data_IF_424547719086
#
_entry.id   IF_424547719086
#
_cell.length_a   1.000
_cell.length_b   1.000
_cell.length_c   1.000
_cell.angle_alpha   90.00
_cell.angle_beta   90.00
_cell.angle_gamma   90.00
#
_symmetry.space_group_name_H-M   'P 1'
#
loop_
_entity.id
_entity.type
_entity.pdbx_description
1 polymer ?
#
# COMPACT_ATOMS: atom_id res chain seq x y z
N UNK A 1 -5.88 70.13 33.30
CA UNK A 1 -5.94 69.28 34.45
C UNK A 1 -7.15 68.32 34.51
N UNK A 2 -7.31 67.44 34.74
CA UNK A 2 -8.30 66.66 35.05
C UNK A 2 -8.57 65.54 33.81
N UNK A 3 -8.36 64.08 34.87
CA UNK A 3 -8.54 62.87 33.83
C UNK A 3 -9.84 62.28 34.35
N UNK A 4 -10.30 60.91 33.66
CA UNK A 4 -11.23 60.07 34.04
C UNK A 4 -12.32 60.27 33.44
N UNK A 5 -13.24 59.14 32.78
CA UNK A 5 -13.76 57.89 33.03
C UNK A 5 -13.90 57.11 32.14
N UNK A 6 -13.46 55.79 31.63
CA UNK A 6 -13.36 54.64 30.57
C UNK A 6 -14.87 54.10 31.17
N UNK A 7 -15.87 53.81 29.87
CA UNK A 7 -16.45 52.33 30.39
C UNK A 7 -16.68 52.17 28.77
N UNK A 8 -16.39 50.63 28.88
CA UNK A 8 -16.58 50.12 27.42
C UNK A 8 -18.24 49.18 27.33
N UNK A 9 -18.29 49.34 26.67
CA UNK A 9 -19.69 48.66 26.59
C UNK A 9 -19.83 47.78 25.18
N UNK A 10 -19.24 46.72 24.67
CA UNK A 10 -19.37 45.25 23.92
C UNK A 10 -21.39 45.62 23.51
N UNK A 11 -21.17 45.47 22.61
CA UNK A 11 -22.68 44.87 21.73
C UNK A 11 -22.23 44.07 20.66
N UNK A 12 -22.34 42.94 20.93
CA UNK A 12 -22.12 41.68 20.01
C UNK A 12 -24.17 41.36 19.35
N UNK A 13 -23.71 41.52 18.24
CA UNK A 13 -24.58 41.30 17.39
C UNK A 13 -23.67 40.72 16.29
N UNK A 14 -24.27 39.22 16.41
CA UNK A 14 -24.35 38.30 15.58
C UNK A 14 -25.40 37.85 14.34
N UNK A 15 -25.61 37.75 13.18
CA UNK A 15 -26.31 37.20 12.33
C UNK A 15 -26.14 36.37 11.57
N UNK A 16 -25.86 35.30 11.42
CA UNK A 16 -25.63 33.88 10.65
C UNK A 16 -26.32 34.43 9.29
N UNK A 17 -24.91 33.79 8.24
CA UNK A 17 -25.23 33.34 6.95
C UNK A 17 -24.80 32.51 6.28
N UNK A 18 -24.74 31.28 7.28
CA UNK A 18 -24.56 30.01 6.25
C UNK A 18 -24.87 29.54 4.97
N UNK A 19 -23.99 29.88 4.44
CA UNK A 19 -23.87 29.35 2.59
C UNK A 19 -23.31 27.76 3.06
N UNK A 20 -23.97 26.88 2.90
CA UNK A 20 -23.31 25.79 2.74
C UNK A 20 -22.91 25.47 1.13
N UNK A 21 -21.33 25.37 0.94
CA UNK A 21 -20.86 24.94 -0.17
C UNK A 21 -20.41 23.97 0.48
N UNK A 22 -21.03 22.38 -0.37
CA UNK A 22 -20.56 21.24 -0.38
C UNK A 22 -19.58 21.37 -1.55
N UNK A 23 -18.19 21.49 -1.17
CA UNK A 23 -16.98 21.24 -2.22
C UNK A 23 -16.17 20.87 -1.49
N UNK A 24 -16.24 19.18 -1.63
CA UNK A 24 -15.32 18.44 -1.22
C UNK A 24 -13.82 18.36 -2.94
N UNK A 25 -13.21 19.36 -2.78
CA UNK A 25 -11.71 19.01 -3.68
C UNK A 25 -11.13 18.04 -2.94
N UNK A 26 -10.72 16.64 -3.57
CA UNK A 26 -9.21 16.10 -2.77
C UNK A 26 -8.85 15.44 -4.41
N UNK A 27 -8.56 16.28 -5.13
CA UNK A 27 -7.46 15.51 -6.64
C UNK A 27 -5.85 15.23 -5.69
N UNK A 28 -6.16 14.00 -5.71
CA UNK A 28 -4.46 13.20 -5.16
C UNK A 28 -3.87 12.97 -6.73
N UNK A 29 -3.28 14.30 -6.47
CA UNK A 29 -1.86 14.20 -7.59
C UNK A 29 -0.58 14.23 -7.34
N UNK A 30 -0.17 13.17 -7.63
CA UNK A 30 1.13 12.93 -7.38
C UNK A 30 2.00 13.94 -8.55
N UNK A 31 2.75 15.01 -7.96
CA UNK A 31 3.63 15.48 -8.57
C UNK A 31 4.66 15.37 -8.85
N UNK A 32 5.25 15.73 -9.94
CA UNK A 32 6.46 14.85 -10.39
C UNK A 32 7.70 16.36 -10.88
N UNK A 33 8.62 16.15 -10.51
CA UNK A 33 9.93 17.05 -10.91
C UNK A 33 9.61 16.74 -12.16
N UNK A 34 9.24 16.99 -13.37
CA UNK A 34 9.11 16.26 -14.66
C UNK A 34 8.04 16.86 -15.63
N UNK A 35 7.23 17.25 -14.93
CA UNK A 35 5.69 17.47 -15.82
C UNK A 35 4.29 16.93 -16.25
N UNK A 36 4.84 15.23 -16.72
CA UNK A 36 3.93 14.55 -16.89
C UNK A 36 2.69 13.79 -15.36
N UNK A 37 1.87 14.60 -16.07
CA UNK A 37 0.29 14.36 -14.69
C UNK A 37 0.11 12.91 -15.35
N UNK A 38 -0.32 11.92 -14.69
CA UNK A 38 -1.03 10.62 -15.07
C UNK A 38 -2.59 10.92 -14.55
N UNK A 39 -3.47 10.41 -15.07
CA UNK A 39 -5.02 10.58 -14.29
C UNK A 39 -4.86 8.74 -13.78
N UNK A 40 -4.20 8.53 -12.35
CA UNK A 40 -4.34 7.31 -11.60
C UNK A 40 -5.78 7.19 -11.90
N UNK A 41 -5.93 5.78 -11.04
CA UNK A 41 -7.37 5.77 -11.05
C UNK A 41 -7.88 5.80 -9.26
N UNK A 42 -9.00 6.50 -8.74
CA UNK A 42 -9.33 6.94 -7.61
C UNK A 42 -10.52 6.04 -7.43
N UNK A 43 -10.37 5.08 -6.70
CA UNK A 43 -11.23 4.15 -6.42
C UNK A 43 -11.82 4.20 -5.23
N UNK A 44 -11.12 5.40 -4.68
CA UNK A 44 -11.79 5.60 -3.10
C UNK A 44 -13.19 6.03 -2.90
N UNK A 45 -14.11 5.74 -3.91
CA UNK A 45 -15.47 6.28 -4.30
C UNK A 45 -16.49 5.42 -4.39
N UNK A 46 -16.40 4.14 -4.26
CA UNK A 46 -17.70 3.58 -4.54
C UNK A 46 -17.79 2.02 -3.70
N UNK A 47 -16.64 1.34 -3.98
CA UNK A 47 -16.61 -0.17 -3.78
C UNK A 47 -15.74 -0.58 -2.81
N UNK A 48 -14.60 0.24 -2.18
CA UNK A 48 -13.77 -0.50 -0.97
C UNK A 48 -14.40 0.26 0.02
N UNK A 49 -14.64 1.52 0.14
CA UNK A 49 -15.49 2.02 1.36
C UNK A 49 -16.55 1.64 2.23
N UNK A 50 -17.39 0.76 1.07
CA UNK A 50 -18.19 0.00 1.34
C UNK A 50 -18.07 -1.11 1.98
N UNK A 51 -17.37 -1.86 0.98
CA UNK A 51 -16.62 -3.42 1.70
C UNK A 51 -15.86 -3.06 3.15
N UNK A 52 -14.83 -1.99 3.09
CA UNK A 52 -14.33 -2.04 4.87
C UNK A 52 -15.44 -1.73 5.63
N UNK A 53 -16.13 -0.96 5.45
CA UNK A 53 -17.27 -0.41 6.62
C UNK A 53 -18.32 -1.32 6.89
N UNK A 54 -18.40 -2.38 6.23
CA UNK A 54 -19.11 -4.29 6.85
C UNK A 54 -18.51 -4.20 7.79
N UNK A 55 -16.91 -4.56 7.88
CA UNK A 55 -16.69 -5.08 8.84
C UNK A 55 -16.80 -3.91 10.26
N UNK A 56 -17.29 -4.83 11.34
CA UNK A 56 -17.16 -3.61 12.54
C UNK A 56 -15.25 -2.76 12.97
N UNK A 57 -15.94 -2.38 14.02
CA UNK A 57 -14.48 -1.22 14.86
C UNK A 57 -14.00 -2.20 15.55
N UNK A 58 -13.22 -2.22 15.78
CA UNK A 58 -12.26 -3.35 16.69
C UNK A 58 -10.97 -2.42 17.04
N UNK A 59 -10.28 -2.60 18.26
CA UNK A 59 -9.55 -1.85 19.12
C UNK A 59 -8.30 -2.65 18.49
N UNK A 60 -7.43 -0.89 17.63
CA UNK A 60 -6.21 -1.93 17.02
C UNK A 60 -4.80 -1.80 18.68
N UNK A 61 -4.63 -3.03 17.89
CA UNK A 61 -2.86 -3.19 18.28
C UNK A 61 -1.47 -2.31 18.32
N UNK A 62 -0.54 -2.03 19.03
CA UNK A 62 0.39 -1.11 17.78
C UNK A 62 1.14 -1.65 17.25
N UNK A 63 1.21 -2.99 16.84
CA UNK A 63 1.61 -3.98 15.71
C UNK A 63 1.10 -3.09 14.43
N UNK A 64 -0.55 -3.73 14.53
CA UNK A 64 -1.40 -3.36 13.25
C UNK A 64 -1.38 -1.69 13.10
N UNK A 65 -1.37 -0.92 13.92
CA UNK A 65 -1.34 0.74 13.31
C UNK A 65 0.60 0.70 12.79
N UNK A 66 1.21 0.12 13.26
CA UNK A 66 2.83 0.27 12.69
C UNK A 66 2.60 -0.39 11.30
N UNK A 67 1.85 -1.83 11.24
CA UNK A 67 1.64 -2.67 9.63
C UNK A 67 1.23 -1.12 8.92
N UNK A 68 -0.43 -0.84 9.29
CA UNK A 68 -0.75 0.28 8.45
C UNK A 68 0.03 1.51 7.71
N UNK A 69 0.57 1.53 9.03
CA UNK A 69 1.59 3.08 8.60
C UNK A 69 2.80 2.90 7.17
N UNK A 70 2.93 1.33 7.71
CA UNK A 70 3.84 0.70 6.66
C UNK A 70 3.68 0.50 5.30
N UNK A 71 2.49 -0.52 5.14
CA UNK A 71 1.56 -0.41 4.14
C UNK A 71 1.12 1.20 3.36
N UNK A 72 0.73 1.56 3.80
CA UNK A 72 0.66 2.82 3.27
C UNK A 72 1.32 3.41 2.50
N UNK A 73 2.80 3.73 2.95
CA UNK A 73 4.08 4.13 2.27
C UNK A 73 4.58 3.02 1.43
N UNK A 74 4.62 1.62 1.49
CA UNK A 74 5.07 0.28 0.71
C UNK A 74 4.44 0.27 -0.84
N UNK A 75 2.82 0.62 -0.32
CA UNK A 75 2.18 0.51 -1.76
C UNK A 75 2.61 1.66 -2.67
N UNK A 76 2.47 3.21 -2.12
CA UNK A 76 2.69 3.83 -2.38
C UNK A 76 4.47 3.97 -3.24
N UNK A 77 5.52 3.51 -2.62
CA UNK A 77 6.29 3.11 -2.83
C UNK A 77 6.15 2.37 -4.60
N UNK A 78 5.61 1.01 -4.44
CA UNK A 78 5.43 0.53 -5.52
C UNK A 78 4.83 1.24 -6.59
N UNK A 79 3.78 1.91 -6.68
CA UNK A 79 3.02 3.04 -7.36
C UNK A 79 4.26 3.79 -8.01
N UNK A 80 4.83 5.25 -7.12
CA UNK A 80 6.31 5.22 -7.79
C UNK A 80 7.43 5.13 -8.32
N UNK A 81 7.61 3.92 -7.81
CA UNK A 81 8.85 2.86 -8.99
C UNK A 81 8.17 2.64 -9.96
N UNK A 82 7.12 2.33 -10.04
CA UNK A 82 6.28 1.76 -11.74
C UNK A 82 5.97 2.94 -12.33
N UNK A 83 5.80 3.99 -11.63
CA UNK A 83 5.46 5.42 -12.44
C UNK A 83 7.00 5.50 -13.20
N UNK A 84 8.19 5.60 -12.10
CA UNK A 84 9.21 6.44 -12.74
C UNK A 84 9.87 5.76 -14.43
N UNK A 85 9.58 4.02 -14.04
CA UNK A 85 9.89 3.44 -14.72
C UNK A 85 9.06 3.40 -15.93
N UNK A 86 7.66 3.70 -15.75
CA UNK A 86 7.20 4.11 -16.75
C UNK A 86 7.63 5.61 -18.04
N UNK A 87 7.89 6.31 -17.23
CA UNK A 87 8.51 7.46 -17.72
C UNK A 87 9.19 7.11 -18.76
N UNK A 88 10.23 6.63 -18.04
CA UNK A 88 11.86 6.01 -18.76
C UNK A 88 11.59 5.11 -20.04
N UNK A 89 10.87 3.90 -19.83
CA UNK A 89 10.97 2.89 -20.74
C UNK A 89 9.28 2.60 -21.14
N UNK A 90 8.39 3.34 -21.43
CA UNK A 90 7.15 3.36 -21.97
C UNK A 90 6.47 2.08 -21.69
N UNK A 91 6.69 0.99 -21.17
CA UNK A 91 6.46 -0.11 -21.27
C UNK A 91 4.79 -0.08 -20.32
N UNK A 92 3.93 -0.69 -21.02
CA UNK A 92 2.34 -0.35 -20.30
C UNK A 92 2.25 -1.08 -19.36
N UNK A 93 2.70 -2.28 -18.95
CA UNK A 93 2.81 -3.17 -17.77
C UNK A 93 3.12 -2.12 -16.42
N UNK A 94 4.22 -1.03 -16.34
CA UNK A 94 4.53 -0.05 -15.48
C UNK A 94 2.81 0.81 -15.07
N UNK A 95 2.54 1.15 -15.94
CA UNK A 95 1.32 2.59 -15.82
C UNK A 95 0.14 1.59 -15.62
N UNK A 96 -0.46 0.30 -16.16
CA UNK A 96 -1.22 -0.44 -15.67
C UNK A 96 -0.78 -0.93 -13.97
N UNK A 97 -0.46 -1.51 -13.50
CA UNK A 97 0.45 -1.95 -12.26
C UNK A 97 0.08 -0.66 -11.29
N UNK A 98 0.80 0.21 -11.88
CA UNK A 98 1.00 2.16 -10.94
C UNK A 98 -0.49 2.36 -10.60
N UNK A 99 -1.43 1.83 -11.79
CA UNK A 99 -2.69 2.27 -11.37
C UNK A 99 -3.30 1.08 -10.39
N UNK A 100 -3.37 0.09 -9.90
CA UNK A 100 -3.54 -0.76 -9.14
C UNK A 100 -2.46 -0.47 -7.99
N UNK A 101 -1.57 -0.29 -7.78
CA UNK A 101 -1.14 0.40 -6.60
C UNK A 101 -1.87 1.67 -5.75
N UNK A 102 -2.27 2.64 -6.75
CA UNK A 102 -3.18 3.05 -6.13
C UNK A 102 -4.06 3.02 -5.67
N UNK A 103 -4.75 1.98 -6.59
CA UNK A 103 -5.83 1.49 -5.55
C UNK A 103 -5.23 0.87 -4.06
N UNK A 104 -4.42 0.16 -4.27
CA UNK A 104 -4.22 -0.79 -2.84
C UNK A 104 -3.83 0.61 -1.72
N UNK A 105 -2.80 1.58 -2.34
CA UNK A 105 -2.65 2.89 -1.19
C UNK A 105 -3.53 3.11 -0.55
N UNK A 106 -4.64 3.32 -1.57
CA UNK A 106 -5.93 4.04 -1.19
C UNK A 106 -7.11 3.13 -0.28
N UNK A 107 -7.12 1.68 -0.47
CA UNK A 107 -7.52 0.89 0.81
C UNK A 107 -6.53 1.09 1.85
N UNK A 108 -5.51 0.70 1.84
CA UNK A 108 -4.79 1.48 3.15
C UNK A 108 -5.52 2.50 3.56
N UNK A 109 -5.47 3.30 3.25
CA UNK A 109 -5.78 5.04 3.24
C UNK A 109 -7.15 4.87 4.31
N UNK A 110 -8.00 4.28 3.71
CA UNK A 110 -9.78 3.66 4.29
C UNK A 110 -9.61 3.21 5.62
N UNK A 111 -8.59 2.16 5.94
CA UNK A 111 -8.55 2.11 7.24
C UNK A 111 -7.89 3.06 7.85
N UNK A 112 -6.78 3.44 7.11
CA UNK A 112 -6.62 4.89 8.71
C UNK A 112 -7.74 5.71 8.92
N UNK A 113 -8.28 6.26 8.03
CA UNK A 113 -9.40 7.40 8.45
C UNK A 113 -10.76 6.77 9.09
N UNK A 114 -10.70 5.04 8.65
CA UNK A 114 -11.48 4.91 9.67
C UNK A 114 -10.85 4.30 11.39
N UNK A 115 -9.73 4.04 11.53
CA UNK A 115 -9.39 3.98 12.52
C UNK A 115 -8.93 5.82 13.22
N UNK A 116 -8.94 6.73 12.41
CA UNK A 116 -8.62 7.91 13.09
C UNK A 116 -7.13 8.46 13.39
N UNK A 117 -6.08 7.54 12.21
CA UNK A 117 -4.35 7.28 12.29
C UNK A 117 -4.35 8.32 11.42
N UNK A 118 -3.02 8.72 11.56
CA UNK A 118 -2.27 10.21 10.75
C UNK A 118 -2.26 9.25 9.13
N UNK A 119 -2.06 9.97 8.42
CA UNK A 119 -1.82 9.51 7.22
C UNK A 119 -0.14 9.01 7.03
N UNK A 120 0.39 8.71 6.72
CA UNK A 120 1.83 8.61 6.45
C UNK A 120 2.49 9.40 5.17
N UNK A 121 1.36 9.51 4.27
CA UNK A 121 1.58 9.96 2.96
C UNK A 121 0.72 11.63 3.14
N UNK A 122 1.77 12.52 3.91
CA UNK A 122 1.09 13.53 4.00
C UNK A 122 1.94 14.75 3.01
N UNK A 123 2.81 13.97 1.88
CA UNK A 123 2.98 14.41 0.79
C UNK A 123 3.20 13.44 -0.26
N UNK A 124 2.10 13.72 -1.35
CA UNK A 124 2.06 12.46 -2.33
C UNK A 124 2.97 12.65 -3.33
N UNK A 125 3.48 13.79 -3.45
CA UNK A 125 5.23 13.76 -4.40
C UNK A 125 6.04 13.05 -4.83
N UNK A 126 6.00 12.30 -5.99
CA UNK A 126 6.36 11.04 -6.24
C UNK A 126 7.85 11.29 -5.69
N UNK A 127 8.45 10.05 -5.03
CA UNK A 127 9.63 9.74 -4.73
C UNK A 127 10.09 10.07 -3.20
N UNK A 128 9.05 11.08 -2.81
CA UNK A 128 9.01 11.57 -1.32
C UNK A 128 8.14 10.83 -0.50
N UNK A 129 9.09 10.15 0.93
CA UNK A 129 8.43 9.46 1.96
C UNK A 129 8.97 9.55 3.50
N UNK A 130 7.95 9.80 4.18
CA UNK A 130 7.94 10.04 5.72
C UNK A 130 9.46 8.66 6.44
N UNK A 131 9.07 7.28 5.62
CA UNK A 131 10.26 6.51 5.86
C UNK A 131 11.58 6.38 5.09
N UNK A 132 12.46 6.58 5.51
CA UNK A 132 14.10 6.84 5.23
C UNK A 132 14.28 5.56 4.54
N UNK A 133 13.60 4.40 4.72
CA UNK A 133 14.24 3.35 4.36
C UNK A 133 13.30 3.35 3.04
N UNK A 134 12.63 3.17 2.97
CA UNK A 134 11.40 3.52 1.79
C UNK A 134 11.98 4.47 0.70
N UNK A 135 12.22 5.79 0.95
CA UNK A 135 13.26 6.81 0.11
C UNK A 135 14.54 6.29 -0.06
N UNK A 136 15.62 5.50 0.40
CA UNK A 136 16.79 4.89 0.26
C UNK A 136 16.45 3.83 -1.29
N UNK A 137 15.34 2.84 -0.52
CA UNK A 137 14.94 1.68 -1.43
C UNK A 137 14.88 2.00 -3.12
N UNK A 138 13.83 3.23 -2.96
CA UNK A 138 13.05 3.87 -4.36
C UNK A 138 14.02 4.42 -4.82
N UNK A 139 15.15 5.20 -4.69
CA UNK A 139 16.35 5.95 -5.39
C UNK A 139 17.16 4.35 -6.07
N UNK A 140 17.48 3.87 -4.95
CA UNK A 140 18.27 2.34 -5.14
C UNK A 140 17.80 1.66 -6.92
N UNK A 141 16.07 1.25 -6.45
CA UNK A 141 15.38 0.64 -7.54
C UNK A 141 15.24 1.31 -8.43
N UNK A 142 15.05 2.61 -8.50
CA UNK A 142 14.78 3.42 -9.87
C UNK A 142 16.11 3.54 -10.53
N UNK A 143 17.09 3.32 -9.99
CA UNK A 143 18.66 3.45 -10.31
C UNK A 143 18.96 2.02 -11.00
N UNK A 144 18.53 0.99 -10.53
CA UNK A 144 18.18 0.02 -11.36
C UNK A 144 17.70 -0.33 -12.24
N UNK A 145 16.74 -0.05 -12.61
CA UNK A 145 15.54 -0.37 -13.44
C UNK A 145 15.97 0.86 -14.09
N UNK A 146 16.58 1.94 -14.16
CA UNK A 146 17.36 3.09 -15.09
C UNK A 146 17.64 2.16 -16.24
N UNK A 147 18.95 1.08 -15.79
CA UNK A 147 20.29 0.70 -17.02
C UNK A 147 19.49 -0.14 -17.82
N UNK A 148 18.41 -0.64 -17.64
CA UNK A 148 17.78 -1.35 -18.39
C UNK A 148 16.45 -2.26 -18.99
N UNK A 149 15.62 -2.16 -19.61
CA UNK A 149 14.59 -2.43 -19.62
C UNK A 149 14.21 -4.30 -18.46
N UNK A 150 15.27 -4.95 -19.11
CA UNK A 150 14.80 -6.40 -18.56
C UNK A 150 15.36 -5.97 -16.88
N UNK A 151 16.12 -5.10 -16.49
CA UNK A 151 16.33 -4.42 -14.75
C UNK A 151 14.74 -3.89 -14.61
N UNK A 152 14.66 -3.09 -15.44
CA UNK A 152 13.25 -2.77 -14.84
C UNK A 152 12.23 -3.53 -14.42
N UNK A 153 12.38 -4.60 -15.02
CA UNK A 153 11.50 -6.07 -15.39
C UNK A 153 11.73 -6.74 -13.98
N UNK A 154 12.60 -6.95 -13.81
CA UNK A 154 13.08 -7.32 -11.97
C UNK A 154 13.30 -6.70 -11.19
N UNK A 155 13.35 -5.17 -11.23
CA UNK A 155 12.74 -4.20 -10.31
C UNK A 155 11.31 -4.89 -10.40
N UNK A 156 10.25 -4.76 -10.77
CA UNK A 156 9.09 -5.04 -11.06
C UNK A 156 8.85 -5.95 -9.75
N UNK A 157 9.27 -7.04 -10.56
CA UNK A 157 9.09 -8.70 -9.54
C UNK A 157 9.79 -8.75 -8.59
N UNK A 158 10.95 -7.79 -7.94
CA UNK A 158 11.45 -7.85 -6.64
C UNK A 158 10.43 -6.94 -5.47
N UNK A 159 9.80 -5.69 -6.55
CA UNK A 159 8.99 -5.00 -5.53
C UNK A 159 7.57 -6.22 -5.01
N UNK A 160 6.93 -6.94 -5.99
CA UNK A 160 5.92 -7.74 -5.90
C UNK A 160 6.19 -8.90 -4.78
N UNK A 161 7.44 -9.11 -4.95
CA UNK A 161 8.35 -9.97 -3.66
C UNK A 161 8.36 -9.72 -2.89
N UNK A 162 8.90 -8.38 -2.30
CA UNK A 162 8.75 -7.69 -1.08
C UNK A 162 7.59 -7.70 -0.60
N UNK A 163 6.34 -7.00 -1.40
CA UNK A 163 5.12 -6.36 -0.84
C UNK A 163 4.30 -8.01 -0.20
N UNK A 164 4.02 -9.56 -1.08
CA UNK A 164 3.92 -10.26 -0.53
C UNK A 164 4.32 -10.75 0.68
N UNK A 165 5.68 -10.95 0.64
CA UNK A 165 6.41 -11.38 1.61
C UNK A 165 6.14 -10.11 3.54
N UNK A 166 6.02 -9.28 2.77
CA UNK A 166 5.28 -8.04 3.87
C UNK A 166 4.48 -8.35 4.18
N UNK A 167 3.21 -8.40 3.70
CA UNK A 167 1.95 -8.66 3.45
C UNK A 167 1.17 -9.89 4.52
N UNK A 168 1.93 -10.80 4.01
CA UNK A 168 1.82 -12.20 4.96
C UNK A 168 1.93 -12.12 6.02
N UNK A 169 3.48 -11.74 6.49
CA UNK A 169 3.85 -11.44 8.00
C UNK A 169 3.19 -10.45 8.68
N UNK A 170 2.53 -9.28 8.33
CA UNK A 170 1.54 -8.67 8.65
C UNK A 170 0.36 -8.91 9.53
N UNK A 171 -0.28 -10.03 7.96
CA UNK A 171 -1.69 -10.23 8.44
C UNK A 171 -1.49 -11.37 9.29
N UNK A 172 0.15 -12.31 9.57
CA UNK A 172 -0.13 -13.24 10.97
C UNK A 172 -0.20 -12.35 11.92
N UNK A 173 -0.04 -11.61 12.41
CA UNK A 173 0.12 -10.58 13.59
C UNK A 173 -0.83 -9.79 13.70
N UNK A 174 -1.85 -9.97 12.91
CA UNK A 174 -3.06 -9.39 12.89
C UNK A 174 -4.36 -10.05 13.18
N UNK A 175 -5.38 -9.69 14.48
CA UNK A 175 -6.35 -10.26 14.21
C UNK A 175 -7.45 -9.50 13.81
N UNK A 176 -7.54 -8.51 13.76
CA UNK A 176 -8.34 -7.69 13.25
C UNK A 176 -8.97 -7.71 11.66
N UNK A 177 -10.02 -8.21 11.49
CA UNK A 177 -11.06 -8.70 10.32
C UNK A 177 -10.71 -7.91 9.24
N UNK A 178 -11.13 -5.97 9.26
CA UNK A 178 -10.89 -5.37 8.22
C UNK A 178 -9.63 -5.20 7.99
N UNK A 179 -8.26 -5.11 8.18
CA UNK A 179 -7.05 -5.10 7.87
C UNK A 179 -7.31 -6.41 7.12
N UNK A 180 -7.00 -7.77 7.76
CA UNK A 180 -6.82 -9.08 7.41
C UNK A 180 -7.47 -8.80 5.83
N UNK A 181 -8.92 -8.37 5.59
CA UNK A 181 -9.41 -8.70 4.66
C UNK A 181 -8.78 -7.33 3.16
N UNK A 182 -8.23 -6.21 3.55
CA UNK A 182 -7.27 -5.48 2.81
C UNK A 182 -6.33 -5.83 2.31
N UNK A 183 -5.44 -6.46 3.78
CA UNK A 183 -4.06 -7.33 3.26
C UNK A 183 -4.30 -8.48 2.65
N UNK A 184 -5.18 -9.29 2.96
CA UNK A 184 -5.40 -10.36 1.29
C UNK A 184 -5.46 -9.84 -0.08
N UNK A 185 -6.49 -9.01 0.16
CA UNK A 185 -6.61 -8.37 -1.55
C UNK A 185 -5.62 -7.49 -1.91
N UNK A 186 -4.80 -6.80 -1.11
CA UNK A 186 -3.67 -6.44 -1.86
C UNK A 186 -2.92 -7.60 -2.33
N UNK A 187 -2.59 -8.91 -0.88
CA UNK A 187 -1.74 -9.59 -1.55
C UNK A 187 -1.89 -10.23 -2.62
N UNK A 188 -3.22 -10.74 -2.73
CA UNK A 188 -4.40 -10.94 -4.30
C UNK A 188 -3.62 -10.64 -5.38
N UNK A 189 -3.48 -8.99 -4.79
CA UNK A 189 -2.88 -7.77 -6.22
C UNK A 189 -1.51 -8.24 -6.70
N UNK A 190 -1.20 -8.04 -5.56
CA UNK A 190 1.02 -8.39 -5.88
C UNK A 190 1.05 -9.71 -6.27
N UNK A 191 0.66 -10.66 -6.18
CA UNK A 191 0.84 -11.86 -6.93
C UNK A 191 0.55 -12.34 -8.20
N UNK A 192 -0.66 -11.45 -8.03
CA UNK A 192 -1.70 -10.85 -10.07
C UNK A 192 -0.20 -10.13 -10.33
N UNK A 193 0.53 -8.81 -10.12
CA UNK A 193 1.37 -8.25 -10.80
C UNK A 193 2.67 -8.96 -10.79
N UNK A 194 2.96 -10.03 -10.10
CA UNK A 194 3.86 -10.73 -9.92
C UNK A 194 4.54 -11.79 -10.84
N UNK A 195 2.63 -12.43 -11.32
CA UNK A 195 2.63 -12.89 -12.24
C UNK A 195 3.05 -12.40 -14.08
N UNK A 196 2.52 -11.30 -13.35
CA UNK A 196 2.60 -10.25 -15.17
C UNK A 196 3.93 -9.79 -15.49
N UNK A 197 5.14 -10.09 -14.71
CA UNK A 197 6.30 -9.18 -14.27
C UNK A 197 6.93 -10.72 -14.71
N UNK A 198 6.74 -11.95 -14.21
CA UNK A 198 7.27 -13.17 -14.23
C UNK A 198 7.18 -13.42 -16.30
N UNK A 199 6.02 -13.07 -16.46
CA UNK A 199 5.61 -13.62 -18.06
C UNK A 199 6.49 -12.75 -19.29
N UNK A 200 5.98 -11.06 -18.61
CA UNK A 200 6.97 -10.08 -19.34
C UNK A 200 8.68 -10.45 -19.34
N UNK A 201 8.91 -10.55 -18.19
CA UNK A 201 10.96 -11.30 -18.09
C UNK A 201 10.83 -12.74 -19.01
N UNK A 202 9.86 -13.53 -19.07
CA UNK A 202 10.29 -14.14 -19.73
C UNK A 202 10.26 -14.15 -21.33
N UNK A 203 9.29 -13.73 -21.49
CA UNK A 203 8.63 -13.48 -22.89
C UNK A 203 10.08 -12.56 -23.23
N UNK A 204 10.81 -11.92 -22.73
CA UNK A 204 12.02 -11.26 -23.30
C UNK A 204 14.02 -11.96 -22.76
N UNK A 205 13.73 -13.15 -22.45
CA UNK A 205 14.00 -14.04 -22.91
C UNK A 205 14.99 -14.10 -20.91
N UNK A 206 14.38 -13.47 -20.02
CA UNK A 206 14.87 -13.50 -18.81
C UNK A 206 14.09 -13.99 -17.66
N UNK A 207 15.01 -14.50 -16.62
CA UNK A 207 13.89 -15.35 -15.49
C UNK A 207 14.39 -14.75 -14.04
N UNK A 208 13.32 -14.31 -13.40
CA UNK A 208 13.52 -13.80 -12.01
C UNK A 208 13.51 -15.08 -11.18
N UNK A 209 14.55 -14.98 -10.23
CA UNK A 209 14.90 -15.33 -8.91
C UNK A 209 14.49 -15.28 -7.76
N UNK A 210 13.24 -15.38 -6.68
CA UNK A 210 12.80 -14.39 -5.71
C UNK A 210 13.80 -14.24 -4.54
N UNK A 211 13.87 -13.48 -3.67
CA UNK A 211 14.69 -12.27 -3.11
C UNK A 211 13.91 -12.82 -1.82
N UNK A 212 12.93 -12.55 -1.45
CA UNK A 212 12.26 -12.21 0.13
C UNK A 212 11.16 -13.58 0.08
N UNK A 213 10.02 -13.96 -1.03
CA UNK A 213 9.35 -15.14 -0.33
C UNK A 213 10.12 -16.47 -0.76
N UNK A 214 9.71 -17.83 -0.68
CA UNK A 214 10.23 -19.04 -1.17
C UNK A 214 10.32 -18.93 -2.87
N UNK A 215 11.25 -20.25 -3.06
CA UNK A 215 10.99 -20.34 -4.29
C UNK A 215 9.98 -21.21 -4.37
N UNK A 216 9.35 -22.35 -3.84
CA UNK A 216 8.84 -23.16 -3.47
C UNK A 216 6.49 -21.86 -4.02
N UNK A 217 6.89 -20.98 -3.21
CA UNK A 217 5.95 -20.02 -3.12
C UNK A 217 5.71 -19.18 -4.27
N UNK A 218 6.92 -18.92 -4.49
CA UNK A 218 6.98 -18.22 -6.24
C UNK A 218 6.87 -19.37 -7.40
N UNK A 219 7.00 -20.76 -7.36
CA UNK A 219 6.85 -21.12 -7.80
C UNK A 219 5.17 -21.84 -8.45
N UNK A 220 4.77 -21.92 -6.77
CA UNK A 220 3.50 -21.85 -6.99
C UNK A 220 2.19 -20.47 -7.55
N UNK A 221 2.83 -19.51 -6.81
CA UNK A 221 2.10 -18.06 -7.78
C UNK A 221 2.01 -18.43 -9.42
N UNK A 222 3.45 -18.35 -9.86
CA UNK A 222 3.90 -18.11 -10.93
C UNK A 222 3.13 -19.01 -12.40
N UNK A 223 2.67 -20.34 -11.42
CA UNK A 223 2.24 -21.55 -12.42
C UNK A 223 0.82 -21.23 -12.28
N UNK A 224 0.00 -20.28 -11.31
CA UNK A 224 -0.97 -20.72 -11.45
C UNK A 224 -1.75 -19.21 -12.39
N UNK A 225 -3.22 -19.43 -12.35
CA UNK A 225 -4.00 -18.10 -12.87
C UNK A 225 -4.16 -17.10 -12.51
N UNK A 226 -4.52 -16.00 -13.17
CA UNK A 226 -4.60 -15.11 -12.55
C UNK A 226 -6.09 -14.83 -11.69
N UNK A 227 -5.88 -14.25 -10.57
CA UNK A 227 -7.07 -14.20 -9.15
C UNK A 227 -7.91 -13.57 -9.70
N UNK A 228 -9.07 -13.73 -9.37
CA UNK A 228 -10.17 -12.14 -9.96
C UNK A 228 -11.15 -12.48 -8.39
N UNK A 229 -11.99 -11.41 -8.72
CA UNK A 229 -12.35 -10.96 -7.42
C UNK A 229 -11.92 -10.13 -6.49
N UNK A 230 -12.70 -10.10 -5.29
CA UNK A 230 -12.91 -9.55 -4.48
C UNK A 230 -12.91 -10.49 -2.79
N UNK A 231 -11.78 -10.07 -1.86
CA UNK A 231 -12.03 -10.93 -0.63
C UNK A 231 -12.83 -10.86 0.12
N UNK A 232 -13.55 -9.79 0.03
CA UNK A 232 -14.59 -8.82 0.94
C UNK A 232 -15.70 -10.09 1.18
N UNK A 233 -16.19 -10.48 2.03
CA UNK A 233 -17.18 -11.03 2.83
C UNK A 233 -18.64 -10.79 2.17
N UNK A 234 -19.09 -11.54 1.20
CA UNK A 234 -20.67 -11.41 1.23
C UNK A 234 -21.08 -11.79 2.34
N UNK A 235 -21.99 -11.48 3.15
CA UNK A 235 -22.52 -11.82 4.50
C UNK A 235 -23.31 -13.20 4.02
N UNK A 236 -22.98 -13.76 4.77
CA UNK A 236 -23.22 -15.11 4.78
C UNK A 236 -24.71 -16.18 4.07
N UNK A 237 -24.38 -16.81 3.43
CA UNK A 237 -25.32 -17.13 3.16
C UNK A 237 -25.08 -18.96 2.61
N UNK A 238 -24.22 -20.26 3.42
CA UNK A 238 -24.21 -21.68 3.02
C UNK A 238 -23.58 -22.16 1.75
N UNK A 239 -22.35 -22.36 1.09
CA UNK A 239 -21.98 -23.73 0.69
C UNK A 239 -20.68 -23.30 -0.15
N UNK A 240 -19.74 -23.98 -0.10
CA UNK A 240 -19.43 -25.25 -1.09
C UNK A 240 -17.68 -25.27 -0.06
N UNK A 241 -17.73 -26.10 0.48
CA UNK A 241 -16.28 -26.70 1.10
C UNK A 241 -15.26 -26.99 -0.39
N UNK A 242 -13.95 -26.69 -0.09
CA UNK A 242 -12.75 -27.07 -0.41
C UNK A 242 -11.60 -26.43 0.26
N UNK A 243 -11.48 -27.07 1.56
CA UNK A 243 -10.30 -26.92 2.30
C UNK A 243 -9.38 -27.88 1.83
N UNK A 244 -8.44 -27.12 2.26
CA UNK A 244 -6.96 -28.16 2.41
C UNK A 244 -6.04 -27.02 2.77
N UNK A 245 -6.26 -27.06 4.01
CA UNK A 245 -5.06 -26.13 5.14
C UNK A 245 -4.33 -27.12 5.44
N UNK A 246 -3.16 -26.67 4.78
CA UNK A 246 -1.51 -26.81 5.43
C UNK A 246 -1.25 -26.80 6.84
N UNK A 247 -1.22 -27.25 6.82
CA UNK A 247 -0.68 -27.00 9.27
C UNK A 247 1.05 -26.71 8.48
N UNK A 248 1.63 -25.77 8.91
CA UNK A 248 2.73 -25.47 9.55
C UNK A 248 2.68 -25.45 10.98
N UNK A 249 4.26 -26.80 11.51
CA UNK A 249 4.68 -27.30 13.15
C UNK A 249 4.96 -25.74 13.36
N UNK A 250 4.46 -25.37 14.47
CA UNK A 250 5.30 -24.05 15.58
C UNK A 250 6.12 -24.69 16.48
N UNK A 251 7.33 -24.30 16.07
CA UNK A 251 8.27 -24.88 17.26
C UNK A 251 8.33 -23.35 17.96
N UNK A 252 7.83 -22.73 18.88
CA UNK A 252 8.26 -21.56 20.18
C UNK A 252 9.87 -22.03 20.79
N UNK A 253 10.34 -21.00 20.75
CA UNK A 253 11.08 -19.90 21.72
C UNK A 253 11.40 -18.47 21.97
N UNK A 254 9.98 -18.05 22.84
CA UNK A 254 10.18 -17.15 23.58
C UNK A 254 11.40 -16.35 23.75
N UNK A 255 10.99 -14.94 23.71
CA UNK A 255 12.14 -14.01 23.62
C UNK A 255 11.76 -12.67 23.01
N UNK A 256 11.37 -11.45 24.27
CA UNK A 256 10.96 -9.98 24.26
C UNK A 256 11.11 -9.26 22.57
N UNK A 257 10.39 -8.26 22.95
CA UNK A 257 10.07 -7.48 21.87
C UNK A 257 11.11 -6.42 21.04
N UNK A 258 11.69 -6.88 19.97
CA UNK A 258 12.55 -5.83 19.55
C UNK A 258 12.33 -6.52 18.10
N UNK A 259 11.94 -7.71 17.56
CA UNK A 259 12.17 -8.28 16.57
C UNK A 259 11.40 -8.59 15.38
N UNK A 260 10.42 -8.29 15.33
CA UNK A 260 9.21 -8.34 14.19
C UNK A 260 9.51 -6.93 13.03
N UNK A 261 9.92 -5.53 13.09
CA UNK A 261 9.88 -4.48 12.92
C UNK A 261 11.16 -5.17 11.77
N UNK A 262 12.43 -5.00 12.94
CA UNK A 262 13.80 -5.40 12.33
C UNK A 262 14.13 -6.73 11.55
N UNK A 263 13.14 -7.27 11.46
CA UNK A 263 13.01 -8.59 10.34
C UNK A 263 12.78 -8.43 8.85
N UNK A 264 11.68 -7.52 8.67
CA UNK A 264 10.79 -6.86 7.75
C UNK A 264 12.32 -6.39 7.04
N UNK A 265 12.54 -5.28 7.77
CA UNK A 265 14.38 -4.51 7.69
C UNK A 265 15.70 -4.94 7.41
N UNK A 266 15.96 -6.26 7.87
CA UNK A 266 16.85 -7.06 7.29
C UNK A 266 16.66 -7.98 6.03
N UNK A 267 15.91 -7.64 5.44
CA UNK A 267 15.05 -8.07 4.24
C UNK A 267 15.62 -6.82 3.00
N UNK A 268 15.37 -5.70 3.26
CA UNK A 268 15.65 -4.91 2.43
C UNK A 268 16.79 -4.37 2.51
N UNK A 269 17.47 -4.75 3.71
CA UNK A 269 19.26 -4.61 3.54
C UNK A 269 19.62 -5.52 3.65
N UNK A 270 19.26 -6.52 2.98
CA UNK A 270 20.36 -7.33 2.19
C UNK A 270 20.08 -7.18 0.63
N UNK A 271 19.91 -6.44 -0.05
CA UNK A 271 19.36 -5.63 -1.32
C UNK A 271 20.57 -4.71 -1.49
N UNK A 272 20.99 -4.08 -0.51
CA UNK A 272 21.91 -3.08 -0.62
C UNK A 272 23.25 -3.46 -0.49
N UNK A 273 23.34 -4.65 -0.77
CA UNK A 273 24.80 -5.47 -0.56
C UNK A 273 25.52 -6.12 -1.50
#
# INVERSE_FOLDING_TARGET
MKRIIMTCLSVFLVILGSSFVYGNQGMGYGQNQGGQVYQLYDDTQVNHQQEIAMYPFEELSQQEIDGLILMREEEKFARDVYLELYDIWGQQIFLNIANSESTHTNAVKLLLDKYNLTDSVADDTRGIFTNQDLAQLYNSLVEKGSVSLMDALMVGATVEDLDIYDLQRLNEISDNEDISAVYGNLEKGSRNHLRSFTKVIERNGGTYEPQYISQSEYDEIVSGDMETGTEYGAPENLSTQNGQSNQYQINDTSSEPQGAFAKIWQGLMRWLR
#
